data_IF_037164921056
#
_entry.id   IF_037164921056
#
_cell.length_a   1.000
_cell.length_b   1.000
_cell.length_c   1.000
_cell.angle_alpha   90.00
_cell.angle_beta   90.00
_cell.angle_gamma   90.00
#
_symmetry.space_group_name_H-M   'P 1'
#
loop_
_entity.id
_entity.type
_entity.pdbx_description
1 polymer ?
#
# COMPACT_ATOMS: atom_id res chain seq x y z
N UNK A 1 -32.66 2.11 9.63
CA UNK A 1 -31.19 1.20 9.68
C UNK A 1 -30.15 1.25 8.90
N UNK A 2 -29.32 2.33 9.56
CA UNK A 2 -28.50 2.76 8.59
C UNK A 2 -26.52 2.89 9.32
N UNK A 3 -26.79 2.87 10.63
CA UNK A 3 -25.47 2.90 11.29
C UNK A 3 -24.56 1.61 11.32
N UNK A 4 -25.28 0.76 11.72
CA UNK A 4 -24.44 -0.39 12.16
C UNK A 4 -24.09 -1.10 10.70
N UNK A 5 -24.73 -1.05 9.31
CA UNK A 5 -24.44 -2.19 8.42
C UNK A 5 -22.92 -1.25 7.58
N UNK A 6 -22.87 0.58 8.30
CA UNK A 6 -21.76 1.17 7.80
C UNK A 6 -20.67 0.97 8.39
N UNK A 7 -20.51 0.41 9.94
CA UNK A 7 -19.50 0.26 10.62
C UNK A 7 -19.17 -1.53 10.50
N UNK A 8 -20.79 -1.92 9.81
CA UNK A 8 -19.91 -3.46 9.52
C UNK A 8 -19.28 -3.81 8.13
N UNK A 9 -19.69 -2.84 7.60
CA UNK A 9 -18.97 -2.88 5.67
C UNK A 9 -17.04 -1.97 5.86
N UNK A 10 -17.28 -1.28 6.85
CA UNK A 10 -15.83 -0.59 7.12
C UNK A 10 -14.58 -1.32 7.24
N UNK A 11 -15.04 -2.40 8.82
CA UNK A 11 -14.18 -3.50 9.02
C UNK A 11 -13.66 -4.25 8.33
N UNK A 12 -14.45 -4.88 7.38
CA UNK A 12 -13.64 -5.71 6.33
C UNK A 12 -12.60 -5.09 5.30
N UNK A 13 -12.82 -3.65 4.67
CA UNK A 13 -11.86 -2.85 3.93
C UNK A 13 -10.68 -2.26 4.69
N UNK A 14 -10.91 -1.45 5.67
CA UNK A 14 -9.83 -1.60 6.91
C UNK A 14 -9.05 -2.78 6.63
N UNK A 15 -9.35 -3.74 7.09
CA UNK A 15 -8.54 -5.38 7.24
C UNK A 15 -7.87 -5.07 5.67
N UNK A 16 -8.58 -5.55 4.66
CA UNK A 16 -7.85 -4.96 3.33
C UNK A 16 -7.15 -4.19 3.56
N UNK A 17 -7.10 -3.10 3.71
CA UNK A 17 -6.21 -1.40 3.57
C UNK A 17 -4.93 -2.26 4.51
N UNK A 18 -5.62 -2.89 5.25
CA UNK A 18 -3.98 -3.15 6.45
C UNK A 18 -3.07 -4.05 6.13
N UNK A 19 -3.85 -4.90 5.18
CA UNK A 19 -3.44 -5.95 4.14
C UNK A 19 -2.40 -5.80 3.40
N UNK A 20 -2.89 -4.41 2.54
CA UNK A 20 -1.83 -4.31 1.49
C UNK A 20 -0.61 -3.07 2.45
N UNK A 21 -0.73 -2.51 3.44
CA UNK A 21 0.09 -1.67 4.09
C UNK A 21 1.06 -3.30 4.74
N UNK A 22 0.58 -3.75 5.07
CA UNK A 22 1.46 -5.18 5.46
C UNK A 22 2.46 -5.47 4.12
N UNK A 23 1.90 -6.16 3.05
CA UNK A 23 2.54 -6.39 1.59
C UNK A 23 3.19 -5.68 1.22
N UNK A 24 3.17 -3.89 1.94
CA UNK A 24 4.07 -2.95 0.89
C UNK A 24 5.52 -2.77 1.51
N UNK A 25 5.36 -3.06 3.03
CA UNK A 25 6.13 -3.22 4.35
C UNK A 25 6.69 -4.28 3.63
N UNK A 26 6.55 -6.02 3.56
CA UNK A 26 7.23 -6.70 3.65
C UNK A 26 8.24 -6.49 2.25
N UNK A 27 7.27 -5.83 1.04
CA UNK A 27 8.78 -5.52 0.00
C UNK A 27 9.69 -5.35 0.29
N UNK A 28 9.42 -3.98 0.63
CA UNK A 28 10.35 -2.82 1.53
C UNK A 28 11.62 -3.85 2.10
N UNK A 29 11.42 -4.31 2.78
CA UNK A 29 11.84 -5.34 3.60
C UNK A 29 12.66 -6.48 3.02
N UNK A 30 12.33 -7.19 1.97
CA UNK A 30 12.72 -8.19 1.38
C UNK A 30 13.67 -7.04 0.37
N UNK A 31 13.72 -6.56 0.02
CA UNK A 31 14.62 -4.87 -0.75
C UNK A 31 15.78 -5.25 -0.22
N UNK A 32 15.60 -4.99 0.99
CA UNK A 32 16.54 -4.64 1.87
C UNK A 32 17.31 -5.54 2.27
N UNK A 33 16.89 -6.68 2.45
CA UNK A 33 18.08 -8.43 2.51
C UNK A 33 18.08 -8.53 0.79
N UNK A 34 17.80 -8.65 -0.43
CA UNK A 34 18.04 -8.96 -1.43
C UNK A 34 18.63 -7.69 -2.31
N UNK A 35 18.22 -6.86 -2.04
CA UNK A 35 18.85 -5.16 -2.85
C UNK A 35 18.30 -5.52 -4.69
N UNK A 36 16.97 -6.38 -4.57
CA UNK A 36 16.28 -6.10 -5.75
C UNK A 36 15.16 -5.09 -6.01
N UNK A 37 15.25 -4.21 -6.57
CA UNK A 37 14.73 -3.00 -6.98
C UNK A 37 13.76 -3.63 -7.92
N UNK A 38 13.36 -4.71 -7.91
CA UNK A 38 11.46 -4.96 -8.46
C UNK A 38 10.56 -4.98 -6.88
N UNK A 39 11.07 -5.32 -5.82
CA UNK A 39 10.60 -5.05 -4.63
C UNK A 39 10.28 -3.75 -4.19
N UNK A 40 10.68 -2.94 -5.19
CA UNK A 40 10.68 -1.58 -4.56
C UNK A 40 9.74 -0.95 -5.75
N UNK A 41 9.82 -1.51 -7.07
CA UNK A 41 8.45 -1.62 -8.17
C UNK A 41 7.19 -2.07 -7.35
N UNK A 42 7.32 -3.39 -6.93
CA UNK A 42 6.25 -4.17 -6.27
C UNK A 42 5.60 -3.35 -5.05
N UNK A 43 6.33 -2.54 -4.34
CA UNK A 43 5.96 -1.85 -3.61
C UNK A 43 4.80 -0.70 -3.73
N UNK A 44 5.67 0.28 -5.14
CA UNK A 44 4.68 1.31 -5.69
C UNK A 44 3.37 0.43 -6.17
N UNK A 45 3.28 -0.34 -7.09
CA UNK A 45 2.61 -0.82 -7.14
C UNK A 45 1.29 -0.67 -6.30
N UNK A 46 0.98 -2.14 -5.58
CA UNK A 46 0.84 -2.17 -4.19
C UNK A 46 0.12 -1.26 -3.51
N UNK A 47 0.62 0.01 -3.07
CA UNK A 47 0.45 1.35 -2.90
C UNK A 47 -0.52 1.74 -3.65
N UNK A 48 -0.19 1.95 -5.23
CA UNK A 48 -1.38 2.58 -5.70
C UNK A 48 -2.29 1.65 -5.81
N UNK A 49 -2.52 0.35 -6.49
CA UNK A 49 -3.83 -0.88 -6.22
C UNK A 49 -4.59 -0.78 -5.29
N UNK A 50 -4.01 -0.63 -3.75
CA UNK A 50 -4.33 -1.41 -2.70
C UNK A 50 -4.88 0.33 -2.02
N UNK A 51 -3.70 0.85 -1.79
CA UNK A 51 -3.47 1.74 -0.18
C UNK A 51 -4.39 2.93 -1.18
N UNK A 52 -4.20 3.58 -2.15
CA UNK A 52 -5.04 4.94 -2.85
C UNK A 52 -5.82 4.88 -3.16
N UNK A 53 -6.10 3.57 -4.03
CA UNK A 53 -7.73 3.48 -4.36
C UNK A 53 -8.55 2.86 -3.72
N UNK A 54 -8.06 2.40 -2.26
CA UNK A 54 -8.89 2.04 -1.34
C UNK A 54 -9.46 3.12 -0.55
N UNK A 55 -8.48 4.23 -0.50
CA UNK A 55 -8.96 5.71 0.40
C UNK A 55 -10.08 6.39 -0.79
N UNK A 56 -9.30 6.73 -1.90
CA UNK A 56 -10.32 6.89 -2.35
C UNK A 56 -12.02 6.36 -2.78
N UNK A 57 -12.03 5.10 -2.52
CA UNK A 57 -13.25 4.42 -2.75
C UNK A 57 -13.98 4.82 -1.43
N UNK A 58 -13.30 4.32 -0.62
CA UNK A 58 -14.33 4.20 0.63
C UNK A 58 -14.03 5.51 1.76
N UNK A 59 -13.79 6.77 0.78
CA UNK A 59 -13.84 7.86 1.64
C UNK A 59 -12.97 7.74 3.38
N UNK A 60 -12.10 6.79 3.64
CA UNK A 60 -12.04 7.34 4.86
C UNK A 60 -11.46 8.66 5.13
N UNK A 61 -11.72 8.87 6.61
CA UNK A 61 -11.26 10.07 7.20
C UNK A 61 -9.29 9.62 7.81
N UNK A 62 -8.65 10.13 7.14
CA UNK A 62 -7.57 9.33 6.76
C UNK A 62 -6.77 9.71 8.72
N UNK A 63 -7.20 11.04 8.91
CA UNK A 63 -6.67 11.06 10.30
C UNK A 63 -7.23 10.67 11.59
N UNK A 64 -8.80 10.40 11.57
CA UNK A 64 -9.15 9.19 12.37
C UNK A 64 -9.58 8.14 13.06
N UNK A 65 -9.58 7.71 11.22
CA UNK A 65 -9.30 5.99 11.49
C UNK A 65 -7.83 5.28 11.43
N UNK A 66 -7.81 4.45 12.26
CA UNK A 66 -6.65 3.82 12.79
C UNK A 66 -6.52 2.57 11.63
N UNK A 67 -5.34 1.98 11.42
CA UNK A 67 -5.09 0.52 10.86
C UNK A 67 -4.37 -0.31 11.90
N UNK A 68 -4.61 -1.69 11.76
CA UNK A 68 -3.24 -2.50 12.74
C UNK A 68 -2.44 -3.24 11.23
N UNK A 69 -1.46 -3.49 11.44
CA UNK A 69 -0.59 -3.63 10.55
C UNK A 69 0.46 -4.46 11.11
N UNK A 70 -0.15 -5.99 10.81
CA UNK A 70 0.32 -7.46 11.68
C UNK A 70 1.48 -8.08 12.13
N UNK A 71 2.31 -8.12 10.91
CA UNK A 71 3.78 -8.43 10.69
C UNK A 71 5.42 -7.19 10.74
N UNK A 72 4.76 -5.95 11.58
CA UNK A 72 5.77 -5.02 11.84
C UNK A 72 5.86 -4.27 13.20
N UNK A 73 6.90 -5.15 13.56
CA UNK A 73 7.19 -4.97 15.28
C UNK A 73 7.24 -4.09 15.96
N UNK A 74 7.71 -2.80 14.84
CA UNK A 74 7.30 -1.89 15.57
C UNK A 74 6.29 -0.33 15.24
N UNK A 75 5.61 -1.13 14.25
CA UNK A 75 4.00 -0.42 13.68
C UNK A 75 3.16 -1.14 14.80
N UNK A 76 2.46 -0.55 16.17
CA UNK A 76 1.41 -0.94 16.53
C UNK A 76 0.05 -0.37 15.58
N UNK A 77 -1.24 0.09 16.67
CA UNK A 77 -2.24 0.83 15.45
C UNK A 77 -1.57 1.91 15.47
N UNK A 78 -1.73 2.56 14.52
CA UNK A 78 -1.50 3.45 13.77
C UNK A 78 -2.44 4.19 12.86
N UNK A 79 -2.58 5.55 12.82
CA UNK A 79 -3.27 6.63 11.66
C UNK A 79 -3.51 6.15 10.31
N UNK A 80 -4.32 5.91 9.67
CA UNK A 80 -4.23 5.60 8.07
C UNK A 80 -3.03 6.62 7.71
N UNK A 81 -3.13 7.95 7.40
CA UNK A 81 -2.32 8.78 7.13
C UNK A 81 -1.07 8.56 7.64
N UNK A 82 -0.35 8.42 8.64
CA UNK A 82 0.59 7.82 9.14
C UNK A 82 1.43 6.83 8.49
N UNK A 83 0.14 5.73 8.07
CA UNK A 83 1.20 4.39 7.46
C UNK A 83 1.31 4.96 5.58
N UNK A 84 0.36 5.85 5.77
CA UNK A 84 0.65 6.27 3.98
C UNK A 84 1.78 6.85 3.76
N UNK A 85 1.94 7.66 5.14
CA UNK A 85 3.54 8.73 4.93
C UNK A 85 5.00 7.50 4.73
N UNK A 86 4.57 6.85 5.45
CA UNK A 86 5.60 5.84 5.96
C UNK A 86 5.98 4.80 4.74
N UNK A 87 5.39 4.75 4.32
CA UNK A 87 5.02 3.50 3.30
C UNK A 87 5.59 4.45 1.65
N UNK A 88 5.14 5.12 1.84
CA UNK A 88 5.41 6.09 0.60
C UNK A 88 6.69 7.16 0.93
N UNK A 89 7.19 7.40 1.96
CA UNK A 89 8.70 7.67 2.37
C UNK A 89 9.56 6.72 2.29
N UNK A 90 9.45 5.55 2.37
CA UNK A 90 10.16 4.60 1.90
C UNK A 90 10.50 4.08 0.64
N UNK A 91 9.57 4.02 0.01
CA UNK A 91 9.50 3.90 -1.75
C UNK A 91 10.29 4.83 -2.20
N UNK A 92 10.14 6.40 -1.99
CA UNK A 92 10.51 7.30 -2.87
C UNK A 92 12.24 7.55 -2.18
N UNK A 93 12.61 7.02 -0.88
CA UNK A 93 13.89 7.24 -0.67
C UNK A 93 14.51 6.28 -1.34
N UNK A 94 14.43 5.02 -1.46
CA UNK A 94 14.82 4.09 -1.75
C UNK A 94 14.85 3.92 -3.56
N UNK A 95 13.93 4.57 -4.12
CA UNK A 95 13.24 5.40 -5.56
C UNK A 95 14.58 6.55 -6.06
N UNK A 96 15.09 7.23 -5.26
CA UNK A 96 16.13 7.95 -5.51
C UNK A 96 18.02 7.54 -4.86
N UNK A 97 17.78 6.73 -4.18
CA UNK A 97 19.00 5.93 -4.18
C UNK A 97 19.57 5.40 -5.38
N UNK A 98 18.18 4.66 -6.07
CA UNK A 98 18.75 3.89 -7.15
C UNK A 98 18.34 5.38 -8.49
N UNK A 99 18.13 6.10 -8.69
CA UNK A 99 18.15 6.80 -9.75
C UNK A 99 16.59 6.87 -10.49
N UNK A 100 15.57 6.39 -9.95
CA UNK A 100 14.73 5.65 -10.42
C UNK A 100 13.24 6.65 -9.83
N UNK A 101 13.15 7.86 -9.75
CA UNK A 101 12.18 8.08 -8.87
C UNK A 101 10.99 8.52 -10.04
N UNK A 102 11.40 8.46 -11.51
CA UNK A 102 10.34 9.35 -12.54
C UNK A 102 9.28 7.48 -12.81
N UNK A 103 10.31 6.71 -12.69
CA UNK A 103 9.41 5.27 -13.08
C UNK A 103 8.56 4.89 -11.75
N UNK A 104 8.88 4.91 -10.02
CA UNK A 104 8.24 4.57 -9.53
C UNK A 104 7.43 5.79 -9.10
N UNK A 105 7.12 7.09 -9.48
CA UNK A 105 5.96 8.24 -9.65
C UNK A 105 5.18 7.97 -10.91
N UNK A 106 5.61 7.76 -12.05
CA UNK A 106 4.54 6.72 -12.60
C UNK A 106 3.69 5.54 -12.39
N UNK A 107 4.69 5.20 -11.55
CA UNK A 107 3.05 3.72 -11.17
C UNK A 107 2.56 4.72 -9.96
N UNK A 108 3.21 5.32 -9.24
CA UNK A 108 2.21 6.09 -8.47
C UNK A 108 0.88 6.81 -9.14
N UNK A 109 1.13 7.52 -9.84
CA UNK A 109 0.18 8.35 -10.88
C UNK A 109 -0.40 7.81 -11.66
N UNK A 110 -0.34 6.49 -11.44
CA UNK A 110 -1.21 5.06 -12.27
C UNK A 110 -1.10 5.26 -14.54
N UNK A 111 0.58 5.67 -14.57
CA UNK A 111 1.09 6.15 -15.71
C UNK A 111 1.12 4.41 -16.31
N UNK A 112 2.16 4.69 -17.50
CA UNK A 112 2.23 3.57 -18.74
C UNK A 112 3.02 2.30 -17.76
N UNK A 113 3.90 2.79 -16.82
CA UNK A 113 4.98 2.27 -15.98
C UNK A 113 4.02 1.16 -14.94
N UNK A 114 2.90 1.57 -14.29
CA UNK A 114 1.74 1.26 -13.72
C UNK A 114 1.02 -0.23 -14.35
N UNK A 115 0.93 -0.40 -15.59
CA UNK A 115 0.25 -1.26 -15.99
C UNK A 115 1.09 -2.23 -16.59
N UNK A 116 2.71 -1.58 -17.37
CA UNK A 116 3.78 -2.24 -17.25
C UNK A 116 4.21 -3.51 -16.37
N UNK A 117 3.89 -3.00 -15.44
CA UNK A 117 4.78 -3.66 -14.26
C UNK A 117 3.29 -4.85 -13.37
N UNK A 118 2.26 -4.40 -13.66
CA UNK A 118 1.33 -5.24 -12.86
C UNK A 118 1.78 -6.78 -12.81
N UNK A 119 2.31 -7.45 -13.86
CA UNK A 119 2.61 -8.80 -13.00
C UNK A 119 3.35 -8.90 -12.36
N UNK A 120 4.02 -7.98 -11.80
CA UNK A 120 4.59 -8.61 -10.90
C UNK A 120 3.76 -8.92 -9.70
N UNK A 121 2.52 -8.55 -9.48
CA UNK A 121 2.15 -9.45 -8.62
C UNK A 121 0.76 -10.12 -9.17
N UNK A 122 0.44 -11.06 -8.00
CA UNK A 122 -0.36 -12.38 -8.62
C UNK A 122 -1.44 -12.09 -8.64
N UNK A 123 -2.63 -12.42 -9.33
CA UNK A 123 -4.15 -12.19 -9.66
C UNK A 123 -4.60 -12.95 -8.46
N UNK A 124 -3.93 -13.88 -7.09
CA UNK A 124 -4.32 -13.99 -6.07
C UNK A 124 -4.46 -13.07 -5.24
N UNK A 125 -3.11 -12.25 -5.05
CA UNK A 125 -2.86 -11.41 -4.54
C UNK A 125 -3.45 -10.24 -4.49
N UNK A 126 -3.29 -9.91 -5.89
CA UNK A 126 -4.26 -8.54 -5.63
C UNK A 126 -6.08 -8.73 -5.55
N UNK A 127 -6.38 -10.01 -5.89
CA UNK A 127 -8.23 -10.29 -5.35
C UNK A 127 -8.20 -10.35 -4.03
N UNK A 128 -6.93 -10.76 -2.90
CA UNK A 128 -7.08 -10.80 -1.85
C UNK A 128 -6.90 -9.04 -0.65
N UNK A 129 -5.79 -8.18 -1.90
CA UNK A 129 -6.01 -6.86 -1.72
C UNK A 129 -7.14 -5.58 -2.50
N UNK A 130 -8.28 -6.19 -3.29
CA UNK A 130 -8.75 -5.37 -3.81
C UNK A 130 -9.24 -4.03 -3.02
N UNK A 131 -9.10 -2.81 -3.20
CA UNK A 131 -9.96 -1.97 -2.77
C UNK A 131 -11.55 -2.37 -2.46
#
# INVERSE_FOLDING_TARGET
MGFFKTLLSAGPALNRLAKTCDECLNCIEHYRLTNNFDEIIKAAWLYTYGIQNSLEKWNFNPFSAKIFIPNHQNLGRIPINQAVFIILGYISKEAKEWGREELITEIIEMGSAYFKYDYLCSMELKNRLKP
#
